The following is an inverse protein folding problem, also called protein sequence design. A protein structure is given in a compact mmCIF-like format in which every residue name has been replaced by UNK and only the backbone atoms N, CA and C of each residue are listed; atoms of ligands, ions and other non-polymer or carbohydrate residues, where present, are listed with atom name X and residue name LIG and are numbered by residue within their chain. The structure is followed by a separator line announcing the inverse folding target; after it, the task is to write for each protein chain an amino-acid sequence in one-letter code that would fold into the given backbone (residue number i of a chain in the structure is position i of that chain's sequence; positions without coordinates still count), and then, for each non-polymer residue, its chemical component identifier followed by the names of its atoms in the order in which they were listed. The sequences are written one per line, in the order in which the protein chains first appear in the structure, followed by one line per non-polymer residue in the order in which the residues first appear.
data_IF_757661808015
#
_entry.id   IF_757661808015
#
_cell.length_a   1.000
_cell.length_b   1.000
_cell.length_c   1.000
_cell.angle_alpha   90.00
_cell.angle_beta   90.00
_cell.angle_gamma   90.00
#
_symmetry.space_group_name_H-M   'P 1'
#
loop_
_entity.id
_entity.type
_entity.pdbx_description
1 polymer ?
#
# COMPACT_ATOMS: atom_id res chain seq x y z
N UNK A 1 21.21 3.77 16.75
CA UNK A 1 21.39 3.03 15.22
C UNK A 1 20.14 1.82 15.66
N UNK A 2 19.29 2.29 15.30
CA UNK A 2 18.23 1.13 14.88
C UNK A 2 17.72 0.67 13.25
N UNK A 3 19.25 0.29 12.50
CA UNK A 3 18.54 -0.46 11.47
C UNK A 3 17.49 -1.13 11.02
N UNK A 4 16.47 -1.11 10.92
CA UNK A 4 15.13 -1.61 10.41
C UNK A 4 15.76 -1.64 8.98
N UNK A 5 16.09 -2.37 8.23
CA UNK A 5 16.34 -2.41 7.11
C UNK A 5 15.00 -3.14 6.36
N UNK A 6 14.36 -2.21 5.57
CA UNK A 6 13.38 -2.53 4.83
C UNK A 6 13.47 -3.84 3.96
N UNK A 7 12.45 -4.60 4.49
CA UNK A 7 12.16 -5.74 3.50
C UNK A 7 11.89 -5.09 1.85
N UNK A 8 12.99 -5.39 1.52
CA UNK A 8 12.94 -4.87 -0.08
C UNK A 8 12.78 -6.51 -0.90
N UNK A 9 12.07 -6.75 -2.06
CA UNK A 9 11.28 -7.60 -3.18
C UNK A 9 11.64 -7.24 -4.50
N UNK A 10 12.01 -8.10 -5.13
CA UNK A 10 11.90 -7.49 -6.91
C UNK A 10 10.96 -8.15 -7.22
N UNK A 11 9.94 -7.64 -8.19
CA UNK A 11 8.56 -8.22 -8.48
C UNK A 11 8.35 -8.09 -9.96
N UNK A 12 8.10 -9.21 -10.57
CA UNK A 12 8.35 -9.27 -12.04
C UNK A 12 6.70 -9.69 -12.43
N UNK A 13 6.22 -8.68 -13.73
CA UNK A 13 4.82 -7.92 -13.61
C UNK A 13 4.84 -8.94 -15.47
N UNK A 14 4.88 -10.09 -15.78
CA UNK A 14 4.74 -10.67 -16.74
C UNK A 14 5.66 -9.90 -17.75
N UNK A 15 5.79 -9.81 -19.38
CA UNK A 15 6.81 -8.74 -19.86
C UNK A 15 6.99 -7.30 -19.62
N UNK A 16 6.55 -6.93 -18.41
CA UNK A 16 6.94 -5.46 -17.85
C UNK A 16 8.45 -5.65 -17.41
N UNK A 17 9.00 -4.44 -17.11
CA UNK A 17 10.16 -4.13 -16.62
C UNK A 17 9.92 -4.31 -14.79
N UNK A 18 11.00 -5.39 -14.02
CA UNK A 18 10.59 -5.55 -12.71
C UNK A 18 11.02 -4.22 -11.93
N UNK A 19 10.24 -4.01 -10.83
CA UNK A 19 9.98 -3.67 -10.22
C UNK A 19 10.25 -3.72 -8.11
N UNK A 20 10.73 -2.65 -7.79
CA UNK A 20 11.42 -3.05 -6.42
C UNK A 20 10.35 -2.48 -5.37
N UNK A 21 9.43 -3.45 -4.94
CA UNK A 21 8.25 -3.78 -3.52
C UNK A 21 9.06 -3.34 -2.06
N UNK A 22 9.00 -2.07 -1.46
CA UNK A 22 9.59 -2.32 -0.04
C UNK A 22 8.44 -1.89 0.74
N UNK A 23 8.65 -2.71 2.00
CA UNK A 23 7.72 -2.57 3.30
C UNK A 23 8.03 -1.38 4.07
N UNK A 24 6.74 -0.47 4.35
CA UNK A 24 7.20 0.83 4.95
C UNK A 24 6.86 0.38 6.58
N UNK A 25 7.72 -0.31 7.31
CA UNK A 25 8.24 -0.21 8.64
C UNK A 25 7.54 0.98 9.02
N UNK A 26 6.56 0.91 10.33
CA UNK A 26 6.03 2.08 11.22
C UNK A 26 5.12 2.70 11.06
N UNK A 27 4.10 2.74 9.94
CA UNK A 27 3.15 3.60 9.87
C UNK A 27 1.84 3.30 11.44
N UNK A 28 2.29 2.44 12.32
CA UNK A 28 1.26 2.00 13.59
C UNK A 28 1.64 3.10 14.17
N UNK A 29 0.59 3.42 14.99
CA UNK A 29 0.38 4.35 16.41
C UNK A 29 1.98 3.55 17.31
N UNK A 30 2.72 4.62 18.05
CA UNK A 30 3.98 4.92 18.67
C UNK A 30 5.40 4.60 17.91
N UNK A 31 5.68 4.05 16.76
CA UNK A 31 6.62 4.30 16.26
C UNK A 31 7.38 5.96 15.97
N UNK A 32 6.49 6.77 15.95
CA UNK A 32 6.53 8.29 15.85
C UNK A 32 7.60 9.29 17.55
N UNK A 33 6.79 8.33 18.52
CA UNK A 33 7.24 8.68 20.06
C UNK A 33 8.72 8.35 20.34
N UNK A 34 9.13 7.63 19.64
CA UNK A 34 10.32 6.99 20.05
C UNK A 34 11.58 5.78 19.64
N UNK A 35 10.88 5.47 18.16
CA UNK A 35 11.84 4.13 17.66
C UNK A 35 12.91 5.33 16.61
N UNK A 36 13.92 5.80 16.40
CA UNK A 36 14.41 6.40 15.34
C UNK A 36 14.56 5.70 13.83
N UNK A 37 12.94 5.89 13.60
CA UNK A 37 13.10 5.79 11.96
C UNK A 37 14.30 6.71 11.35
N UNK A 38 15.43 6.61 11.57
CA UNK A 38 16.60 7.50 10.60
C UNK A 38 15.98 7.87 9.37
N UNK A 39 16.48 9.39 9.29
CA UNK A 39 16.44 10.92 8.24
C UNK A 39 16.56 9.78 6.67
N UNK A 40 17.37 8.85 6.88
CA UNK A 40 18.20 7.98 5.69
C UNK A 40 16.85 6.72 5.06
N UNK A 41 16.31 6.64 6.50
CA UNK A 41 14.78 5.53 5.47
C UNK A 41 14.04 6.06 4.64
N UNK A 42 13.83 7.54 5.68
CA UNK A 42 12.27 8.45 5.12
C UNK A 42 12.84 9.32 3.87
N UNK A 43 14.04 8.95 2.68
CA UNK A 43 14.43 9.62 1.97
C UNK A 43 14.18 8.54 0.93
N UNK A 44 14.25 7.54 1.57
CA UNK A 44 14.38 6.28 0.18
C UNK A 44 12.24 5.94 -0.13
N UNK A 45 11.77 6.21 1.17
CA UNK A 45 10.07 5.89 1.15
C UNK A 45 9.51 7.43 0.05
N UNK A 46 10.46 8.29 0.37
CA UNK A 46 10.30 8.87 -0.51
C UNK A 46 10.07 9.01 -1.66
N UNK A 47 11.06 7.86 -2.14
CA UNK A 47 11.24 8.10 -3.65
C UNK A 47 10.49 7.02 -4.04
N UNK A 48 9.16 5.98 -3.31
CA UNK A 48 8.44 5.25 -4.39
C UNK A 48 7.39 6.52 -5.00
N UNK A 49 6.98 5.64 -5.39
CA UNK A 49 6.38 6.43 -6.91
C UNK A 49 5.21 5.98 -6.88
N UNK A 50 4.38 5.11 -6.21
CA UNK A 50 2.82 4.21 -5.54
C UNK A 50 3.09 3.66 -4.49
N UNK A 51 1.68 3.56 -3.62
CA UNK A 51 1.63 3.49 -2.92
C UNK A 51 0.81 1.87 -3.07
N UNK A 52 1.11 0.94 -2.14
CA UNK A 52 -0.26 -0.32 -1.73
C UNK A 52 -0.85 -0.12 -0.25
N UNK A 53 -1.85 0.25 -0.30
CA UNK A 53 -2.72 0.39 1.12
C UNK A 53 -3.61 -1.44 1.35
N UNK A 54 -2.80 -1.88 2.23
CA UNK A 54 -2.90 -3.33 2.35
C UNK A 54 -3.95 -3.03 3.91
N UNK A 55 -4.94 -3.39 3.65
CA UNK A 55 -5.92 -3.76 4.81
C UNK A 55 -6.23 -4.96 5.05
N UNK A 56 -6.70 -5.26 6.12
CA UNK A 56 -6.27 -6.74 6.71
C UNK A 56 -8.31 -7.12 6.38
N UNK A 57 -9.03 -7.56 5.65
CA UNK A 57 -10.27 -7.97 5.51
C UNK A 57 -10.98 -8.80 5.96
N UNK A 58 -9.92 -8.72 7.16
CA UNK A 58 -11.01 -10.21 8.13
C UNK A 58 -11.21 -9.44 9.57
N UNK A 59 -10.10 -8.42 9.72
CA UNK A 59 -10.06 -7.63 10.92
C UNK A 59 -10.98 -6.37 10.89
N UNK A 60 -12.29 -5.98 9.74
CA UNK A 60 -12.45 -4.78 9.55
C UNK A 60 -13.89 -4.94 10.23
N UNK A 61 -14.12 -3.95 11.31
CA UNK A 61 -15.33 -3.41 11.54
C UNK A 61 -16.36 -3.20 11.04
N UNK A 62 -17.83 -4.34 11.23
CA UNK A 62 -18.57 -3.88 10.17
C UNK A 62 -19.51 -2.56 10.21
N UNK A 63 -19.33 -2.02 11.51
CA UNK A 63 -20.30 -0.71 12.20
C UNK A 63 -18.92 1.20 11.73
N UNK A 64 -17.43 0.07 11.41
CA UNK A 64 -16.44 1.16 10.90
C UNK A 64 -15.42 0.71 9.88
N UNK A 65 -16.00 0.21 8.87
CA UNK A 65 -15.10 -0.61 8.22
C UNK A 65 -14.37 0.55 7.56
N UNK A 66 -14.39 2.16 7.56
CA UNK A 66 -13.08 2.34 6.87
C UNK A 66 -12.15 3.37 8.18
N UNK A 67 -11.70 2.76 9.25
CA UNK A 67 -11.58 3.15 9.93
C UNK A 67 -10.00 3.13 9.92
N UNK A 68 -9.48 1.55 9.43
CA UNK A 68 -8.47 1.16 9.94
C UNK A 68 -7.59 1.98 8.83
N UNK A 69 -8.01 2.13 7.17
CA UNK A 69 -7.85 3.15 6.02
C UNK A 69 -7.51 4.08 6.69
N UNK A 70 -8.98 5.23 7.07
CA UNK A 70 -8.49 5.73 7.77
C UNK A 70 -7.12 6.71 8.52
N UNK A 71 -7.09 5.54 9.39
CA UNK A 71 -6.04 5.75 10.57
C UNK A 71 -4.51 5.94 9.69
N UNK A 72 -4.26 4.67 9.41
CA UNK A 72 -2.91 4.64 8.40
C UNK A 72 -2.57 6.29 7.13
N UNK A 73 -3.58 6.22 6.54
CA UNK A 73 -3.72 7.42 5.85
C UNK A 73 -3.43 8.87 6.61
N UNK A 74 -4.41 9.34 7.86
CA UNK A 74 -3.82 10.11 8.94
C UNK A 74 -2.63 10.30 9.44
N UNK A 75 -1.61 9.05 9.53
CA UNK A 75 -0.61 8.62 9.76
C UNK A 75 0.21 9.07 9.00
N UNK A 76 -0.22 8.34 7.89
CA UNK A 76 0.61 9.01 6.49
C UNK A 76 1.02 10.56 6.06
N UNK A 77 -0.47 11.04 6.16
CA UNK A 77 -0.81 12.88 6.01
C UNK A 77 0.59 13.02 7.01
N UNK A 78 0.43 13.20 8.43
CA UNK A 78 1.14 13.06 9.65
C UNK A 78 2.41 13.45 9.27
N UNK A 79 3.21 12.14 8.83
CA UNK A 79 4.38 11.92 8.70
C UNK A 79 4.90 12.16 7.03
N UNK A 80 4.63 13.00 6.16
CA UNK A 80 4.94 13.44 4.96
C UNK A 80 3.78 13.51 4.22
N UNK A 81 3.16 14.86 3.64
CA UNK A 81 2.50 15.26 3.16
C UNK A 81 2.28 14.67 1.55
N UNK A 82 4.13 15.12 1.25
CA UNK A 82 4.61 14.60 -0.34
C UNK A 82 4.08 13.18 -0.56
N UNK A 83 4.33 12.36 0.82
CA UNK A 83 3.86 10.72 0.62
C UNK A 83 2.51 10.17 0.67
N UNK A 84 1.54 11.03 1.20
CA UNK A 84 0.24 11.24 1.20
C UNK A 84 -0.62 11.68 -0.02
N UNK A 85 0.02 12.07 -0.98
CA UNK A 85 -0.17 12.56 -2.24
C UNK A 85 0.07 11.44 -3.23
N UNK A 86 0.72 10.50 -2.97
CA UNK A 86 0.91 9.83 -4.30
C UNK A 86 -0.31 8.96 -4.29
N UNK A 87 -0.38 8.17 -5.66
CA UNK A 87 -1.14 7.29 -6.10
C UNK A 87 -1.31 6.12 -5.41
N UNK A 88 -2.39 5.75 -4.82
CA UNK A 88 -2.42 4.84 -3.90
C UNK A 88 -3.62 3.55 -4.60
N UNK A 89 -2.82 2.18 -4.30
CA UNK A 89 -3.82 1.26 -4.47
C UNK A 89 -4.34 1.02 -3.31
N UNK A 90 -5.79 0.22 -3.07
CA UNK A 90 -6.22 -0.62 -2.07
C UNK A 90 -6.39 -2.01 -2.27
N UNK A 91 -5.60 -2.96 -1.66
CA UNK A 91 -5.60 -3.83 -1.30
C UNK A 91 -6.34 -4.64 0.21
N UNK A 92 -7.55 -5.13 -0.14
CA UNK A 92 -8.15 -5.66 1.12
C UNK A 92 -7.47 -7.09 0.82
N UNK A 93 -6.50 -7.94 1.89
CA UNK A 93 -6.16 -8.94 2.27
C UNK A 93 -6.62 -10.01 2.72
N UNK A 94 -6.40 -11.36 2.89
CA UNK A 94 -6.83 -12.09 3.67
C UNK A 94 -8.16 -12.66 4.19
N UNK A 95 -8.62 -12.85 2.10
CA UNK A 95 -9.90 -13.16 2.31
C UNK A 95 -10.16 -14.68 1.97
N UNK A 96 -8.89 -15.43 2.09
CA UNK A 96 -8.78 -17.12 2.48
C UNK A 96 -10.09 -16.88 4.31
N UNK A 97 -10.40 -15.79 4.92
CA UNK A 97 -10.64 -15.92 6.47
C UNK A 97 -12.37 -15.89 6.51
N UNK A 98 -12.54 -16.59 7.39
CA UNK A 98 -14.16 -16.72 7.34
C UNK A 98 -14.27 -15.59 7.77
N UNK A 99 -15.72 -14.99 6.96
CA UNK A 99 -16.29 -13.54 7.35
C UNK A 99 -15.60 -12.29 6.79
N UNK A 100 -14.23 -12.79 6.08
CA UNK A 100 -13.80 -11.43 5.22
C UNK A 100 -14.19 -11.10 4.32
N UNK A 101 -14.90 -11.83 3.34
CA UNK A 101 -15.30 -11.34 2.14
C UNK A 101 -17.25 -10.10 2.03
N UNK A 102 -17.82 -10.48 3.68
CA UNK A 102 -18.64 -9.88 3.87
C UNK A 102 -18.02 -8.23 4.20
N UNK A 103 -17.04 -8.95 5.09
CA UNK A 103 -16.64 -7.43 5.96
C UNK A 103 -16.15 -6.30 4.72
N UNK A 104 -15.36 -7.30 3.93
CA UNK A 104 -14.82 -6.71 2.07
C UNK A 104 -15.95 -5.41 1.64
N UNK A 105 -16.97 -6.49 1.58
CA UNK A 105 -18.06 -5.95 0.74
C UNK A 105 -18.51 -4.62 1.21
N UNK A 106 -18.79 -4.55 2.93
CA UNK A 106 -19.06 -3.27 4.07
C UNK A 106 -18.46 -2.20 3.51
N UNK A 107 -16.94 -2.38 3.82
CA UNK A 107 -15.58 -1.92 3.57
C UNK A 107 -16.08 -1.01 2.33
N UNK A 108 -16.68 -1.95 0.57
CA UNK A 108 -16.43 -1.25 -0.68
C UNK A 108 -17.73 -0.45 -0.96
N UNK A 109 -19.07 -1.01 -0.06
CA UNK A 109 -19.96 -0.22 0.00
C UNK A 109 -19.68 1.38 1.09
N UNK A 110 -19.02 1.53 1.62
CA UNK A 110 -18.73 2.43 2.39
C UNK A 110 -17.67 3.76 1.82
N UNK A 111 -16.45 2.98 1.12
CA UNK A 111 -15.74 4.21 0.57
C UNK A 111 -16.41 4.63 -0.33
N UNK A 112 -17.86 4.47 -1.05
CA UNK A 112 -18.19 5.59 -1.72
C UNK A 112 -17.92 6.06 -3.62
N UNK A 113 -16.37 5.88 -3.37
CA UNK A 113 -15.35 6.02 -4.48
C UNK A 113 -15.06 5.00 -5.75
N UNK A 114 -15.23 5.80 -6.78
CA UNK A 114 -15.10 4.78 -7.58
C UNK A 114 -13.54 4.63 -8.25
N UNK A 115 -13.37 3.82 -7.05
CA UNK A 115 -11.38 3.50 -6.58
C UNK A 115 -11.48 1.67 -6.79
N UNK A 116 -10.71 1.41 -7.89
CA UNK A 116 -10.17 -0.43 -7.67
C UNK A 116 -10.19 -0.31 -6.50
N UNK A 117 -10.76 -1.73 -5.73
CA UNK A 117 -10.22 -2.27 -4.91
C UNK A 117 -9.24 -3.50 -5.16
N UNK A 118 -8.70 -3.99 -4.97
CA UNK A 118 -8.17 -5.13 -5.19
C UNK A 118 -8.32 -6.19 -3.82
N UNK A 119 -9.22 -7.19 -3.93
CA UNK A 119 -9.33 -8.71 -3.32
C UNK A 119 -8.42 -10.03 -3.80
N UNK A 120 -7.41 -9.73 -2.42
CA UNK A 120 -6.69 -10.65 -1.95
C UNK A 120 -6.28 -11.74 -1.05
N UNK A 121 -5.69 -13.04 -1.36
CA UNK A 121 -5.17 -13.81 -0.22
C UNK A 121 -3.60 -14.13 -0.36
N UNK A 122 -2.70 -13.50 0.58
CA UNK A 122 -1.56 -13.71 0.38
C UNK A 122 -1.14 -15.64 0.46
N UNK A 123 -2.16 -16.54 1.52
CA UNK A 123 -1.71 -17.83 1.38
C UNK A 123 -2.16 -18.37 0.21
N UNK A 124 -3.42 -18.30 -0.39
CA UNK A 124 -3.83 -18.77 -1.27
C UNK A 124 -3.57 -18.37 -2.76
N UNK A 125 -2.56 -17.29 -2.84
CA UNK A 125 -2.15 -16.92 -3.88
C UNK A 125 -3.68 -16.41 -4.93
N UNK A 126 -4.45 -16.26 -4.69
CA UNK A 126 -5.79 -15.04 -5.47
C UNK A 126 -5.79 -13.67 -5.07
N UNK A 127 -6.24 -13.42 -6.20
CA UNK A 127 -6.00 -12.11 -7.02
C UNK A 127 -4.51 -11.08 -6.93
N UNK A 128 -3.54 -12.04 -6.44
CA UNK A 128 -2.25 -11.14 -6.52
C UNK A 128 -1.45 -11.22 -7.97
N UNK A 129 -1.31 -11.95 -8.50
CA UNK A 129 -1.30 -11.38 -10.02
C UNK A 129 -1.99 -10.27 -10.80
N UNK A 130 -3.43 -10.65 -10.71
CA UNK A 130 -3.75 -8.77 -10.67
C UNK A 130 -3.74 -7.59 -10.69
N UNK A 131 -3.54 -7.90 -8.68
CA UNK A 131 -2.73 -6.71 -7.78
C UNK A 131 -1.24 -6.30 -8.29
N UNK A 132 -0.42 -7.39 -8.47
CA UNK A 132 1.12 -6.82 -9.62
C UNK A 132 0.72 -6.63 -10.25
N UNK A 133 0.08 -7.10 -11.47
CA UNK A 133 -0.58 -6.19 -12.94
C UNK A 133 -0.59 -5.21 -12.81
N UNK A 134 -1.55 -4.30 -11.78
CA UNK A 134 -2.13 -3.39 -12.12
C UNK A 134 -1.03 -2.83 -11.74
N UNK A 135 -0.35 -2.98 -10.65
CA UNK A 135 0.89 -2.02 -9.49
C UNK A 135 1.81 -1.89 -11.11
N UNK A 136 1.85 -2.66 -12.00
CA UNK A 136 3.41 -2.63 -12.90
C UNK A 136 2.50 -1.48 -14.06
N UNK A 137 1.49 -1.92 -14.47
CA UNK A 137 0.34 -1.05 -14.96
C UNK A 137 0.74 0.99 -14.71
N UNK A 138 0.47 0.98 -13.53
CA UNK A 138 0.42 2.07 -12.90
C UNK A 138 2.04 2.79 -12.85
N UNK A 139 2.79 1.43 -12.50
CA UNK A 139 4.55 2.39 -12.57
C UNK A 139 4.88 2.96 -14.09
N UNK A 140 4.35 2.21 -15.09
CA UNK A 140 4.63 2.86 -16.77
C UNK A 140 4.18 4.40 -16.78
N UNK A 141 2.23 4.45 -16.57
CA UNK A 141 2.25 5.63 -16.33
C UNK A 141 3.07 6.48 -15.45
N UNK A 142 3.06 6.48 -14.26
CA UNK A 142 3.60 7.65 -13.24
C UNK A 142 5.22 7.71 -13.78
N UNK A 143 5.87 7.10 -14.91
CA UNK A 143 7.14 7.13 -15.49
C UNK A 143 7.13 7.99 -16.74
N UNK A 144 6.15 7.79 -17.89
CA UNK A 144 5.67 9.06 -18.46
C UNK A 144 5.67 10.30 -18.02
N UNK A 145 5.10 10.60 -16.73
CA UNK A 145 4.68 11.68 -16.41
C UNK A 145 5.97 12.57 -15.24
N UNK A 146 6.99 11.89 -15.42
CA UNK A 146 8.10 12.15 -15.62
C UNK A 146 8.67 13.51 -15.89
N UNK A 147 9.80 13.96 -15.51
CA UNK A 147 10.66 15.10 -16.16
C UNK A 147 11.41 14.10 -16.98
N UNK A 148 11.36 14.50 -18.32
CA UNK A 148 11.92 13.68 -19.70
C UNK A 148 13.28 14.63 -19.20
N UNK A 149 14.30 13.05 -19.42
CA UNK A 149 15.99 13.42 -18.76
C UNK A 149 16.35 14.25 -20.17
N UNK A 150 16.04 15.59 -19.72
CA UNK A 150 17.17 15.93 -20.59
C UNK A 150 18.47 15.34 -20.55
N UNK A 151 19.29 15.34 -22.01
CA UNK A 151 20.54 14.51 -22.39
C UNK A 151 21.68 15.04 -21.63
#
# INVERSE_FOLDING_TARGET
FTTLVPTLGVVTAGNREPFVVADIPGLIAGAHAGAGLGTRFLRHTERTRLLVHLVDASAIDPDRPLEAYATVNSELAAYSPELAKKPQLIALSKLDLTGAAERARAFKAALRKRVKIHLISAVTGKGVAELVADVGRRLDRVRDDGPETAD
#
